data_IF_701616161467
#
_entry.id   IF_701616161467
#
_cell.length_a   1.000
_cell.length_b   1.000
_cell.length_c   1.000
_cell.angle_alpha   90.00
_cell.angle_beta   90.00
_cell.angle_gamma   90.00
#
_symmetry.space_group_name_H-M   'P 1'
#
loop_
_entity.id
_entity.type
_entity.pdbx_description
1 polymer ?
#
# COMPACT_ATOMS: atom_id res chain seq x y z
N UNK A 1 15.50 -9.86 11.68
CA UNK A 1 14.02 -9.10 10.56
C UNK A 1 12.99 -9.52 11.04
N UNK A 2 12.14 -8.67 10.28
CA UNK A 2 10.68 -8.83 10.84
C UNK A 2 9.61 -8.22 9.93
N UNK A 3 8.50 -8.65 9.25
CA UNK A 3 7.71 -7.94 8.23
C UNK A 3 6.50 -7.50 9.05
N UNK A 4 5.93 -6.45 9.16
CA UNK A 4 4.37 -6.32 9.62
C UNK A 4 4.21 -5.53 9.02
N UNK A 5 2.27 -4.98 9.63
CA UNK A 5 1.31 -4.38 8.94
C UNK A 5 0.40 -4.85 7.89
N UNK A 6 -0.34 -4.17 7.08
CA UNK A 6 -0.92 -5.26 5.53
C UNK A 6 0.26 -5.71 4.44
N UNK A 7 -0.16 -6.74 3.87
CA UNK A 7 0.43 -7.10 2.67
C UNK A 7 0.50 -6.20 1.59
N UNK A 8 1.82 -6.40 0.84
CA UNK A 8 2.38 -5.71 0.34
C UNK A 8 3.16 -6.30 -0.82
N UNK A 9 3.16 -6.26 -2.72
CA UNK A 9 4.03 -7.16 -3.17
C UNK A 9 5.42 -7.05 -3.10
N UNK A 10 5.80 -5.99 -2.00
CA UNK A 10 7.48 -6.34 -1.95
C UNK A 10 7.96 -6.89 -1.10
N UNK A 11 7.17 -7.52 -0.20
CA UNK A 11 7.23 -8.32 1.25
C UNK A 11 8.69 -9.51 1.11
N UNK A 12 8.44 -10.19 0.48
CA UNK A 12 9.14 -11.19 0.03
C UNK A 12 9.95 -10.79 -0.68
N UNK A 13 10.35 -10.31 -1.52
CA UNK A 13 11.71 -9.64 -2.54
C UNK A 13 12.54 -9.09 -1.15
N UNK A 14 11.96 -8.29 -0.83
CA UNK A 14 12.36 -7.28 1.07
C UNK A 14 13.38 -8.25 1.59
N UNK A 15 12.52 -9.00 1.96
CA UNK A 15 13.18 -10.59 2.91
C UNK A 15 14.80 -11.14 2.16
N UNK A 16 14.32 -10.91 0.70
CA UNK A 16 15.45 -11.85 0.23
C UNK A 16 16.70 -11.06 -0.13
N UNK A 17 15.85 -10.12 -0.86
CA UNK A 17 17.22 -8.71 -0.95
C UNK A 17 18.15 -8.76 0.29
N UNK A 18 17.57 -8.41 1.08
CA UNK A 18 18.52 -8.59 2.68
C UNK A 18 19.63 -9.48 3.02
N UNK A 19 18.77 -11.11 2.93
CA UNK A 19 19.50 -11.71 2.92
C UNK A 19 20.20 -12.03 1.71
N UNK A 20 20.18 -11.90 0.46
CA UNK A 20 20.83 -12.06 -0.54
C UNK A 20 22.45 -10.64 -0.60
N UNK A 21 22.33 -9.44 0.38
CA UNK A 21 23.13 -8.88 0.40
C UNK A 21 23.93 -8.90 1.78
N UNK A 22 23.50 -9.50 2.85
CA UNK A 22 23.77 -10.42 3.91
C UNK A 22 24.53 -11.03 3.51
N UNK A 23 24.38 -12.32 2.40
CA UNK A 23 25.06 -12.96 2.36
C UNK A 23 26.88 -12.60 1.11
N UNK A 24 26.27 -11.76 0.79
CA UNK A 24 27.66 -11.07 -0.39
C UNK A 24 28.62 -10.29 1.09
N UNK A 25 28.16 -9.39 1.30
CA UNK A 25 28.92 -8.26 2.32
C UNK A 25 29.56 -8.66 3.61
N UNK A 26 28.78 -9.62 4.26
CA UNK A 26 28.98 -10.13 5.86
C UNK A 26 28.36 -11.24 6.27
N UNK A 27 28.88 -12.55 5.16
CA UNK A 27 28.72 -13.81 5.07
C UNK A 27 28.75 -14.67 7.06
N UNK A 28 29.43 -14.35 7.72
CA UNK A 28 29.65 -14.35 9.14
C UNK A 28 28.54 -14.45 9.60
N UNK A 29 27.64 -13.04 9.86
CA UNK A 29 26.50 -12.38 10.54
C UNK A 29 25.77 -13.60 10.31
N UNK A 30 25.43 -13.69 11.55
CA UNK A 30 23.61 -14.44 11.92
C UNK A 30 22.73 -13.73 11.71
N UNK A 31 21.75 -14.50 11.12
CA UNK A 31 20.47 -13.91 10.45
C UNK A 31 19.44 -14.71 10.90
N UNK A 32 18.58 -13.77 11.88
CA UNK A 32 17.31 -14.32 12.25
C UNK A 32 16.47 -13.55 11.43
N UNK A 33 15.01 -14.55 11.52
CA UNK A 33 13.63 -13.95 11.06
C UNK A 33 12.35 -13.86 12.07
N UNK A 34 12.24 -13.28 12.79
CA UNK A 34 11.18 -13.47 13.44
C UNK A 34 9.73 -13.55 12.64
N UNK A 35 8.91 -14.55 12.82
CA UNK A 35 7.58 -15.16 12.76
C UNK A 35 6.55 -14.39 12.77
N UNK A 36 5.69 -14.13 11.74
CA UNK A 36 4.52 -12.80 12.07
C UNK A 36 4.52 -11.74 12.93
N UNK A 37 5.62 -11.03 12.42
CA UNK A 37 5.81 -9.80 12.78
C UNK A 37 6.49 -9.48 14.53
N UNK A 38 5.81 -8.65 15.04
CA UNK A 38 6.12 -8.22 16.60
C UNK A 38 5.72 -9.38 16.87
N UNK A 39 4.57 -10.04 16.79
CA UNK A 39 3.91 -11.37 16.98
C UNK A 39 5.06 -12.51 17.71
N UNK A 40 5.56 -12.59 16.70
CA UNK A 40 6.92 -13.92 16.87
C UNK A 40 7.69 -13.09 18.08
N UNK A 41 8.13 -11.71 17.59
CA UNK A 41 9.16 -11.33 18.52
C UNK A 41 8.47 -11.64 19.78
N UNK A 42 7.12 -11.16 20.55
CA UNK A 42 6.88 -11.13 21.77
C UNK A 42 6.85 -12.60 22.26
N UNK A 43 6.95 -13.59 21.21
CA UNK A 43 6.86 -15.19 21.84
C UNK A 43 8.55 -15.84 21.44
N UNK A 44 9.41 -14.88 21.03
CA UNK A 44 10.37 -15.79 20.79
C UNK A 44 10.43 -16.78 19.39
N UNK A 45 9.51 -16.56 18.59
CA UNK A 45 8.71 -17.46 17.43
C UNK A 45 9.86 -16.88 16.20
N UNK A 46 11.13 -17.08 16.10
CA UNK A 46 12.08 -17.01 14.73
C UNK A 46 12.54 -18.26 13.95
N UNK A 47 13.14 -18.13 12.97
CA UNK A 47 13.28 -18.95 12.12
C UNK A 47 14.93 -18.34 11.53
N UNK A 48 16.31 -19.45 11.62
CA UNK A 48 17.42 -19.39 11.27
C UNK A 48 17.85 -19.03 10.03
N UNK A 49 18.47 -18.01 9.19
CA UNK A 49 18.49 -18.45 7.74
C UNK A 49 19.90 -18.93 7.68
N UNK A 50 19.71 -19.86 7.02
CA UNK A 50 20.80 -21.56 6.84
C UNK A 50 21.29 -21.15 5.65
N UNK A 51 22.48 -21.35 5.93
CA UNK A 51 23.23 -21.51 4.16
C UNK A 51 22.35 -21.91 2.98
N UNK A 52 21.17 -23.09 3.14
CA UNK A 52 20.33 -23.24 2.24
C UNK A 52 19.86 -22.34 2.32
N UNK A 53 18.93 -21.69 3.22
CA UNK A 53 18.12 -20.31 2.78
C UNK A 53 19.21 -19.11 2.03
N UNK A 54 20.29 -18.92 2.26
CA UNK A 54 20.79 -18.00 1.59
C UNK A 54 20.85 -18.55 0.06
N UNK A 55 21.54 -19.80 -0.26
CA UNK A 55 21.93 -19.97 -1.45
C UNK A 55 20.66 -19.84 -2.40
N UNK A 56 19.12 -20.11 -1.54
CA UNK A 56 18.20 -19.54 -2.75
C UNK A 56 17.26 -18.45 -2.62
N UNK A 57 18.03 -17.90 -1.51
CA UNK A 57 17.09 -16.22 -1.73
C UNK A 57 16.62 -15.82 -2.85
N UNK A 58 17.49 -15.82 -3.79
CA UNK A 58 17.06 -15.27 -4.93
C UNK A 58 15.32 -15.65 -5.17
N UNK A 59 14.98 -16.82 -4.83
CA UNK A 59 13.84 -17.34 -5.34
C UNK A 59 12.81 -16.71 -4.52
N UNK A 60 13.03 -15.94 -3.49
CA UNK A 60 11.89 -15.08 -2.98
C UNK A 60 11.14 -13.70 -3.95
N UNK A 61 11.97 -13.54 -4.73
CA UNK A 61 11.55 -12.37 -5.82
C UNK A 61 10.18 -12.87 -6.69
N UNK A 62 10.09 -13.86 -6.72
CA UNK A 62 9.07 -14.68 -7.74
C UNK A 62 7.73 -14.56 -7.14
N UNK A 63 7.75 -14.25 -5.63
CA UNK A 63 6.52 -14.84 -4.98
C UNK A 63 6.15 -13.08 -4.03
N UNK A 64 4.87 -13.59 -3.92
CA UNK A 64 3.71 -12.22 -3.32
C UNK A 64 3.90 -13.00 -1.77
N UNK A 65 2.98 -11.86 -0.93
CA UNK A 65 2.93 -12.04 0.42
C UNK A 65 4.37 -12.30 1.22
N UNK A 66 4.58 -12.78 2.28
CA UNK A 66 6.01 -13.24 2.80
C UNK A 66 6.34 -14.19 2.96
N UNK A 67 7.40 -15.09 3.25
CA UNK A 67 8.07 -16.40 3.79
C UNK A 67 7.67 -16.64 5.19
N UNK A 68 8.35 -15.23 5.75
CA UNK A 68 8.48 -15.05 7.70
C UNK A 68 7.17 -15.23 8.27
N UNK A 69 5.79 -14.72 7.24
CA UNK A 69 4.61 -14.55 7.99
C UNK A 69 4.45 -12.98 8.46
N UNK A 70 3.20 -11.88 8.52
CA UNK A 70 3.08 -10.92 9.00
C UNK A 70 1.65 -11.25 9.79
N UNK A 71 1.97 -9.66 10.72
CA UNK A 71 0.79 -9.81 11.55
C UNK A 71 0.43 -7.58 11.68
N UNK A 72 -0.17 -7.27 12.40
CA UNK A 72 -1.02 -6.21 12.33
C UNK A 72 -0.52 -6.19 14.34
N UNK A 73 0.12 -6.66 14.53
CA UNK A 73 0.70 -6.46 16.48
C UNK A 73 1.49 -5.38 16.23
N UNK A 74 0.89 -4.32 16.99
CA UNK A 74 1.37 -2.93 17.68
C UNK A 74 1.95 -3.11 19.26
N UNK A 75 2.77 -3.01 19.49
CA UNK A 75 3.58 -2.71 20.59
C UNK A 75 3.03 -2.08 21.52
N UNK A 76 2.46 -0.91 21.45
CA UNK A 76 1.83 0.26 22.14
C UNK A 76 0.41 -0.36 22.12
N UNK A 77 -0.39 -1.45 21.52
CA UNK A 77 -1.35 -1.58 21.98
C UNK A 77 -1.55 -2.85 23.35
N UNK A 78 -1.46 -2.48 24.25
CA UNK A 78 -1.26 -3.69 25.39
C UNK A 78 -2.35 -4.19 25.20
N UNK A 79 -3.43 -3.93 25.70
CA UNK A 79 -5.01 -4.64 25.51
C UNK A 79 -5.24 -5.56 24.60
N UNK A 80 -5.11 -5.16 23.43
CA UNK A 80 -4.83 -6.10 22.44
C UNK A 80 -3.33 -7.66 22.23
N UNK A 81 -2.43 -6.89 22.64
CA UNK A 81 -1.34 -8.16 23.09
C UNK A 81 -1.82 -8.63 23.97
N UNK A 82 -2.80 -8.45 25.20
CA UNK A 82 -2.69 -9.17 26.32
C UNK A 82 -4.20 -9.92 25.77
N UNK A 83 -5.35 -9.24 24.98
CA UNK A 83 -6.41 -9.69 24.41
C UNK A 83 -5.83 -11.37 23.41
N UNK A 84 -4.63 -11.08 22.90
CA UNK A 84 -3.92 -12.48 21.70
C UNK A 84 -3.01 -13.46 22.53
N UNK A 85 -3.05 -13.25 24.09
CA UNK A 85 -2.43 -13.93 24.60
C UNK A 85 -0.27 -13.59 24.31
N UNK A 86 0.26 -12.69 23.66
CA UNK A 86 1.60 -12.43 23.50
C UNK A 86 2.40 -11.94 24.62
N UNK A 87 1.31 -11.10 25.45
CA UNK A 87 1.85 -10.54 26.85
C UNK A 87 0.96 -11.30 28.08
N UNK A 88 1.34 -11.20 29.67
CA UNK A 88 0.58 -11.45 30.36
C UNK A 88 0.13 -10.23 30.46
N UNK A 89 -1.37 -9.46 31.51
CA UNK A 89 -1.56 -8.98 31.81
C UNK A 89 -0.84 -8.49 33.13
N UNK A 90 -0.29 -6.66 32.74
CA UNK A 90 0.66 -6.16 33.98
C UNK A 90 1.82 -5.86 32.74
N UNK A 91 1.89 -6.74 31.87
CA UNK A 91 3.22 -6.54 31.21
C UNK A 91 3.30 -5.43 29.97
N UNK A 92 4.08 -5.09 30.02
CA UNK A 92 4.82 -3.69 28.71
C UNK A 92 5.22 -4.93 27.64
N UNK A 93 4.11 -4.68 26.41
CA UNK A 93 4.29 -5.62 25.50
C UNK A 93 6.43 -4.80 24.74
N UNK A 94 6.35 -3.88 24.57
CA UNK A 94 7.75 -2.94 24.55
C UNK A 94 8.73 -3.50 25.34
N UNK A 95 8.64 -3.81 26.64
CA UNK A 95 9.46 -4.36 27.88
C UNK A 95 10.08 -6.10 27.65
N UNK A 96 8.81 -6.69 26.96
CA UNK A 96 9.26 -8.24 27.03
C UNK A 96 9.86 -8.57 25.62
N UNK A 97 9.17 -7.12 24.52
CA UNK A 97 10.07 -7.44 22.78
C UNK A 97 11.59 -7.09 22.86
N UNK A 98 12.03 -5.91 24.03
CA UNK A 98 12.92 -5.83 24.00
C UNK A 98 13.96 -6.81 24.69
N UNK A 99 13.00 -7.44 25.91
CA UNK A 99 13.60 -8.28 26.70
C UNK A 99 14.21 -9.74 25.56
N UNK A 100 13.77 -9.97 24.29
CA UNK A 100 13.39 -10.87 23.34
C UNK A 100 14.82 -10.86 22.73
N UNK A 101 14.62 -9.66 22.05
CA UNK A 101 15.93 -9.26 21.31
C UNK A 101 17.38 -9.29 22.02
N UNK A 102 17.76 -8.97 23.07
CA UNK A 102 18.55 -9.28 24.37
C UNK A 102 19.27 -10.58 24.64
N UNK A 103 17.79 -11.32 24.33
CA UNK A 103 17.98 -12.81 24.95
C UNK A 103 18.91 -13.56 23.70
N UNK A 104 18.19 -12.67 22.31
CA UNK A 104 18.72 -13.69 20.61
C UNK A 104 19.96 -12.64 20.60
N UNK A 105 20.28 -11.93 21.67
CA UNK A 105 21.87 -11.46 21.07
C UNK A 105 21.28 -10.76 19.15
N UNK A 106 20.65 -10.04 19.45
CA UNK A 106 19.98 -9.17 18.40
C UNK A 106 21.17 -7.75 17.99
N UNK A 107 21.83 -7.27 17.89
CA UNK A 107 23.05 -5.90 17.12
C UNK A 107 22.06 -5.03 15.91
N UNK A 108 21.17 -6.05 15.00
CA UNK A 108 20.47 -4.95 14.04
C UNK A 108 18.97 -5.69 13.81
N UNK A 109 18.19 -5.15 13.74
CA UNK A 109 16.60 -4.78 13.77
C UNK A 109 16.57 -4.46 12.16
N UNK A 110 15.71 -5.23 11.32
CA UNK A 110 15.66 -4.83 10.49
C UNK A 110 13.91 -4.78 10.41
N UNK A 111 13.24 -4.00 10.30
CA UNK A 111 11.43 -4.09 9.93
C UNK A 111 10.95 -3.86 8.20
N UNK A 112 10.53 -4.56 7.85
CA UNK A 112 9.76 -4.28 6.46
C UNK A 112 8.37 -3.86 6.99
N UNK A 113 8.08 -2.68 7.00
CA UNK A 113 6.49 -2.23 7.52
C UNK A 113 6.25 -0.73 7.00
N UNK A 114 4.49 -0.61 7.05
CA UNK A 114 4.43 1.25 7.02
C UNK A 114 4.95 2.12 8.27
N UNK A 115 4.72 2.90 8.45
CA UNK A 115 5.12 3.92 9.38
C UNK A 115 5.07 3.71 10.87
N UNK A 116 4.14 3.18 11.20
CA UNK A 116 3.44 2.35 12.56
C UNK A 116 4.65 1.45 13.00
N UNK A 117 4.93 0.71 11.94
CA UNK A 117 6.13 -0.73 12.42
C UNK A 117 7.55 0.14 12.67
N UNK A 118 8.03 0.54 11.93
CA UNK A 118 9.33 1.70 11.94
C UNK A 118 9.37 2.37 12.97
N UNK A 119 8.11 3.01 13.68
CA UNK A 119 8.46 4.03 14.59
C UNK A 119 8.31 3.13 16.22
N UNK A 120 7.44 2.12 15.79
CA UNK A 120 7.96 1.19 16.94
C UNK A 120 8.89 0.41 17.11
N UNK A 121 9.59 0.26 16.17
CA UNK A 121 11.17 -0.05 16.15
C UNK A 121 12.35 1.16 16.58
N UNK A 122 12.07 2.11 16.22
CA UNK A 122 12.58 3.22 16.99
C UNK A 122 12.45 3.17 18.27
N UNK A 123 10.90 3.01 18.87
CA UNK A 123 10.88 3.33 20.44
C UNK A 123 11.29 1.80 21.17
N UNK A 124 11.35 0.76 20.25
CA UNK A 124 12.34 -0.75 21.12
C UNK A 124 13.85 0.20 20.79
N UNK A 125 14.45 0.54 20.59
CA UNK A 125 15.85 1.25 20.51
C UNK A 125 16.12 1.94 21.33
N UNK A 126 15.38 3.00 21.90
CA UNK A 126 15.44 4.01 22.51
C UNK A 126 15.13 3.38 23.74
N UNK A 127 14.44 2.72 23.94
CA UNK A 127 14.08 1.61 25.41
C UNK A 127 15.49 0.98 25.45
N UNK A 128 15.99 0.43 24.68
CA UNK A 128 17.35 -0.70 24.61
C UNK A 128 18.25 0.13 25.20
N UNK A 129 18.37 1.04 24.81
CA UNK A 129 20.08 2.14 24.89
C UNK A 129 19.25 2.73 26.15
N UNK A 130 18.16 3.07 26.55
CA UNK A 130 18.49 3.64 28.65
C UNK A 130 18.54 2.82 28.85
N UNK A 131 18.24 1.32 28.66
CA UNK A 131 18.61 -0.09 29.73
C UNK A 131 20.25 -0.27 29.22
N UNK A 132 20.79 0.48 28.42
CA UNK A 132 22.37 -0.30 28.53
C UNK A 132 22.35 -1.67 27.20
N UNK A 133 21.65 -1.91 26.70
CA UNK A 133 21.88 -2.15 25.30
C UNK A 133 21.79 -1.32 23.85
N UNK A 134 22.88 -1.44 22.72
CA UNK A 134 22.54 -0.78 21.94
C UNK A 134 22.11 -1.21 20.66
N UNK A 135 20.93 -1.22 19.88
CA UNK A 135 20.04 -1.59 19.00
C UNK A 135 19.93 -1.00 17.91
N UNK A 136 20.75 -1.25 16.69
CA UNK A 136 20.70 -0.62 15.34
C UNK A 136 19.76 -0.76 14.35
N UNK A 137 18.58 0.15 14.44
CA UNK A 137 17.13 -0.10 13.58
C UNK A 137 17.55 0.51 12.50
N UNK A 138 17.46 -0.50 11.46
CA UNK A 138 17.31 0.03 9.73
C UNK A 138 16.03 -0.62 9.20
N UNK A 139 15.06 0.32 8.92
CA UNK A 139 13.45 -0.18 8.57
C UNK A 139 13.65 -0.07 6.70
N UNK A 140 12.81 -0.24 6.37
CA UNK A 140 12.05 -0.29 4.98
C UNK A 140 10.97 -0.10 4.55
N UNK A 141 10.77 0.94 3.87
CA UNK A 141 8.94 1.36 4.32
C UNK A 141 8.14 0.92 3.16
N UNK A 142 7.27 -0.10 3.57
CA UNK A 142 6.29 -0.85 2.78
C UNK A 142 4.43 -0.32 3.03
N UNK A 143 4.62 0.16 1.97
CA UNK A 143 3.02 0.60 2.03
C UNK A 143 2.28 0.87 0.25
N UNK A 144 1.49 -0.02 -0.20
CA UNK A 144 1.04 0.10 -1.51
C UNK A 144 0.24 1.48 -1.96
N UNK A 145 -0.05 2.55 -0.92
CA UNK A 145 -0.54 3.76 -0.62
C UNK A 145 0.26 4.82 -1.16
N UNK A 146 1.71 4.77 -1.11
CA UNK A 146 3.01 5.73 -1.29
C UNK A 146 2.64 6.98 -0.27
N UNK A 147 2.27 6.63 1.08
CA UNK A 147 1.55 7.71 2.07
C UNK A 147 2.75 7.97 2.87
N UNK A 148 3.71 7.31 3.13
CA UNK A 148 5.01 7.91 3.95
C UNK A 148 5.60 9.08 3.67
N UNK A 149 5.53 9.96 4.47
CA UNK A 149 6.61 11.57 4.57
C UNK A 149 8.09 10.79 4.94
N UNK A 150 9.36 11.27 4.59
CA UNK A 150 9.13 12.03 3.91
C UNK A 150 9.39 11.38 2.30
N UNK A 151 9.50 10.10 2.42
CA UNK A 151 9.97 9.07 1.39
C UNK A 151 8.91 9.07 -0.34
N UNK A 152 9.63 9.61 -1.14
CA UNK A 152 9.43 9.29 -2.56
C UNK A 152 8.51 8.66 -3.03
N UNK A 153 9.20 7.31 -2.65
CA UNK A 153 8.64 6.09 -3.52
C UNK A 153 8.09 4.74 -2.08
N UNK A 154 7.64 4.30 -1.80
CA UNK A 154 7.54 3.19 -0.98
C UNK A 154 7.55 1.88 -1.69
N UNK A 155 7.87 0.82 -1.29
CA UNK A 155 8.21 -0.20 -1.78
C UNK A 155 6.94 -1.26 -2.06
N UNK A 156 6.68 -1.68 -2.94
CA UNK A 156 5.64 -2.49 -3.67
C UNK A 156 4.26 -1.61 -4.22
N UNK A 157 4.30 0.04 -4.41
CA UNK A 157 3.13 0.73 -4.85
C UNK A 157 3.44 0.74 -6.24
N UNK A 158 4.43 0.71 -7.06
CA UNK A 158 3.85 0.38 -8.60
C UNK A 158 3.88 -0.66 -8.97
N UNK A 159 4.09 -2.04 -8.22
CA UNK A 159 3.52 -3.58 -8.81
C UNK A 159 2.11 -3.70 -7.94
N UNK A 160 1.47 -2.47 -7.37
CA UNK A 160 0.34 -2.80 -6.50
C UNK A 160 -0.85 -1.68 -7.30
N UNK A 161 -0.10 -0.59 -8.31
CA UNK A 161 -0.89 0.06 -9.38
C UNK A 161 -1.10 -0.82 -10.42
N UNK A 162 0.04 -1.49 -11.25
CA UNK A 162 0.10 -2.28 -12.03
C UNK A 162 -0.84 -2.99 -11.96
N UNK A 163 -0.87 -4.41 -11.29
CA UNK A 163 -2.14 -5.13 -10.54
C UNK A 163 -3.12 -4.80 -10.59
N UNK A 164 -3.34 -3.48 -10.25
CA UNK A 164 -5.15 -2.71 -10.29
C UNK A 164 -5.30 -2.17 -11.66
N UNK A 165 -4.29 -1.94 -12.50
CA UNK A 165 -4.63 -1.64 -13.97
C UNK A 165 -4.73 -3.22 -15.00
N UNK A 166 -4.17 -4.09 -14.33
CA UNK A 166 -4.25 -5.40 -14.86
C UNK A 166 -5.97 -6.03 -14.61
N UNK A 167 -6.05 -5.96 -13.14
CA UNK A 167 -7.44 -5.97 -12.70
C UNK A 167 -8.73 -5.38 -13.28
N UNK A 168 -8.11 -3.94 -13.45
CA UNK A 168 -9.34 -3.42 -14.23
C UNK A 168 -9.53 -3.70 -15.88
N UNK A 169 -8.71 -4.47 -16.74
CA UNK A 169 -8.88 -4.92 -17.87
C UNK A 169 -9.65 -5.73 -17.56
N UNK A 170 -9.69 -6.67 -17.04
CA UNK A 170 -10.92 -8.14 -17.08
C UNK A 170 -11.96 -7.69 -16.62
N UNK A 171 -12.68 -6.72 -15.65
CA UNK A 171 -13.33 -5.88 -15.26
C UNK A 171 -14.48 -4.87 -16.32
N UNK A 172 -13.68 -4.32 -16.80
CA UNK A 172 -13.73 -3.38 -18.22
C UNK A 172 -14.65 -4.68 -18.97
N UNK A 173 -13.68 -5.68 -19.24
CA UNK A 173 -14.63 -6.10 -20.57
C UNK A 173 -16.06 -6.38 -20.59
N UNK A 174 -16.21 -6.67 -19.21
CA UNK A 174 -17.92 -6.71 -19.03
C UNK A 174 -18.69 -5.21 -19.64
N UNK A 175 -18.42 -4.54 -20.11
CA UNK A 175 -18.99 -4.06 -20.99
C UNK A 175 -19.50 -4.17 -22.32
N UNK A 176 -18.81 -5.19 -22.36
CA UNK A 176 -19.65 -6.00 -23.79
C UNK A 176 -20.40 -6.99 -23.75
N UNK A 177 -20.91 -7.39 -22.62
CA UNK A 177 -22.41 -8.03 -21.58
C UNK A 177 -23.30 -7.57 -21.74
N UNK A 178 -23.19 -5.85 -21.71
CA UNK A 178 -24.89 -5.36 -21.81
C UNK A 178 -24.44 -3.86 -22.17
N UNK A 179 -25.38 -3.20 -22.76
CA UNK A 179 -25.37 -2.38 -23.23
C UNK A 179 -25.56 -1.04 -21.56
N UNK A 180 -25.01 -0.18 -22.20
CA UNK A 180 -24.60 1.47 -20.70
C UNK A 180 -24.17 0.82 -19.58
N UNK A 181 -23.66 0.08 -19.97
CA UNK A 181 -22.82 -0.53 -18.39
C UNK A 181 -22.01 0.54 -17.94
N UNK A 182 -22.23 0.59 -16.43
CA UNK A 182 -21.31 1.65 -15.67
C UNK A 182 -20.56 0.55 -14.86
N UNK A 183 -19.18 0.54 -15.02
CA UNK A 183 -18.10 -0.41 -13.77
C UNK A 183 -17.66 1.04 -13.02
N UNK A 184 -17.39 0.78 -12.29
CA UNK A 184 -16.32 1.32 -10.92
C UNK A 184 -15.64 0.28 -10.30
N UNK A 185 -14.44 0.81 -10.31
CA UNK A 185 -12.89 0.15 -10.00
C UNK A 185 -13.07 0.82 -8.58
N UNK A 186 -13.13 0.24 -7.39
CA UNK A 186 -12.58 1.02 -6.01
C UNK A 186 -11.57 0.42 -5.86
N UNK A 187 -10.50 1.02 -6.00
CA UNK A 187 -9.27 1.47 -5.24
C UNK A 187 -8.71 1.28 -4.19
N UNK A 188 -8.26 0.95 -3.55
CA UNK A 188 -7.58 1.25 -2.03
C UNK A 188 -6.72 2.63 -2.07
N UNK A 189 -6.67 3.14 -0.64
CA UNK A 189 -6.36 4.13 -0.44
C UNK A 189 -6.95 5.62 0.07
N UNK A 190 -7.35 5.49 1.70
CA UNK A 190 -8.55 5.82 2.57
C UNK A 190 -7.88 7.31 2.64
N UNK A 191 -6.60 7.60 2.51
CA UNK A 191 -6.52 9.29 2.33
C UNK A 191 -5.35 9.66 1.42
N UNK A 192 -5.04 8.94 0.72
CA UNK A 192 -3.96 8.72 -0.06
C UNK A 192 -4.60 8.71 -1.45
N UNK A 193 -4.50 9.38 -2.30
CA UNK A 193 -5.32 8.55 -4.06
C UNK A 193 -4.31 8.42 -4.99
N UNK A 194 -3.42 8.95 -4.33
CA UNK A 194 -1.82 7.86 -5.50
C UNK A 194 -1.76 6.84 -5.96
N UNK A 195 -2.41 5.98 -5.23
CA UNK A 195 -2.51 4.34 -6.10
C UNK A 195 -3.78 4.31 -6.99
N UNK A 196 -4.44 5.07 -6.11
CA UNK A 196 -5.76 4.90 -7.58
C UNK A 196 -5.63 5.77 -8.70
N UNK A 197 -4.37 7.04 -8.90
CA UNK A 197 -4.31 8.04 -9.96
C UNK A 197 -3.07 7.04 -10.53
N UNK A 198 -2.44 6.35 -9.92
CA UNK A 198 -1.12 5.38 -10.81
C UNK A 198 -1.78 4.47 -11.11
N UNK A 199 -2.84 3.72 -10.66
CA UNK A 199 -3.67 2.85 -11.37
C UNK A 199 -4.38 3.20 -12.67
N UNK A 200 -5.23 3.93 -12.94
CA UNK A 200 -5.85 4.63 -13.51
C UNK A 200 -5.14 5.47 -14.82
N UNK A 201 -3.33 5.93 -14.68
CA UNK A 201 -2.22 6.13 -15.56
C UNK A 201 -2.33 4.60 -15.84
N UNK A 202 -1.72 3.44 -15.42
CA UNK A 202 -1.32 2.63 -16.15
C UNK A 202 -2.37 1.78 -16.67
N UNK A 203 -3.41 2.03 -16.72
CA UNK A 203 -4.73 0.98 -17.48
C UNK A 203 -4.38 2.33 -18.61
N UNK A 204 -5.07 3.51 -18.63
CA UNK A 204 -4.44 4.34 -19.87
C UNK A 204 -3.43 4.43 -20.42
N UNK A 205 -2.66 4.01 -20.05
CA UNK A 205 -1.11 3.62 -20.75
C UNK A 205 -1.14 2.23 -21.47
N UNK A 206 -1.84 1.24 -21.02
CA UNK A 206 -2.25 0.38 -21.68
C UNK A 206 -3.13 0.41 -23.04
N UNK A 207 -4.07 1.01 -22.62
CA UNK A 207 -5.13 1.53 -23.80
C UNK A 207 -4.31 1.89 -24.80
N UNK A 208 -3.52 3.20 -24.49
CA UNK A 208 -3.08 3.82 -25.95
C UNK A 208 -2.22 3.06 -26.09
N UNK A 209 -1.60 2.06 -26.10
CA UNK A 209 -0.88 0.77 -26.89
C UNK A 209 -1.75 -0.15 -27.49
N UNK A 210 -2.44 -0.68 -26.99
CA UNK A 210 -3.47 -1.82 -27.24
C UNK A 210 -3.82 -1.62 -29.05
N UNK A 211 -4.06 -2.78 -29.50
CA UNK A 211 -5.25 -2.70 -30.86
C UNK A 211 -6.19 -2.99 -30.86
N UNK A 212 -7.13 -2.26 -30.87
CA UNK A 212 -8.32 -2.82 -30.71
C UNK A 212 -9.02 -3.06 -32.47
N UNK A 213 -10.19 -3.87 -32.19
CA UNK A 213 -10.47 -4.35 -33.37
C UNK A 213 -11.92 -3.20 -33.49
N UNK A 214 -11.51 -2.07 -34.16
CA UNK A 214 -12.64 -0.95 -34.39
C UNK A 214 -13.41 -0.92 -35.38
N UNK A 215 -13.44 -1.93 -36.27
CA UNK A 215 -14.20 -2.39 -37.54
C UNK A 215 -15.44 -3.24 -37.05
N UNK A 216 -15.41 -3.75 -35.33
CA UNK A 216 -16.36 -4.29 -34.89
C UNK A 216 -16.84 -3.72 -33.63
N UNK A 217 -16.87 -2.22 -33.17
CA UNK A 217 -17.05 -1.02 -32.19
C UNK A 217 -16.31 -1.25 -31.10
N UNK A 218 -14.83 -2.35 -30.87
CA UNK A 218 -14.09 -2.82 -29.95
C UNK A 218 -13.16 -1.51 -29.84
N UNK A 219 -13.40 -0.12 -29.65
CA UNK A 219 -12.40 0.80 -29.86
C UNK A 219 -11.86 1.14 -28.14
N UNK A 220 -10.80 2.09 -28.34
CA UNK A 220 -10.04 2.19 -27.17
C UNK A 220 -10.76 3.44 -25.98
N UNK A 221 -12.10 3.83 -26.50
CA UNK A 221 -12.78 5.21 -25.97
C UNK A 221 -13.87 3.82 -25.41
N UNK A 222 -13.81 2.77 -25.19
CA UNK A 222 -15.05 2.12 -24.42
C UNK A 222 -14.01 1.02 -23.48
N UNK A 223 -12.74 1.20 -23.50
CA UNK A 223 -11.82 0.43 -22.95
C UNK A 223 -11.05 1.63 -22.05
N UNK A 224 -11.12 2.75 -21.99
CA UNK A 224 -10.34 3.67 -21.59
C UNK A 224 -10.77 4.27 -19.71
N UNK A 225 -10.33 4.78 -18.93
CA UNK A 225 -10.63 5.42 -18.03
C UNK A 225 -11.63 6.87 -18.32
N UNK A 226 -12.62 6.79 -17.91
CA UNK A 226 -13.78 7.92 -17.51
C UNK A 226 -13.62 9.12 -17.02
N UNK A 227 -13.44 8.49 -15.71
CA UNK A 227 -12.62 9.25 -14.48
C UNK A 227 -11.80 8.92 -13.47
N UNK A 228 -11.76 10.15 -13.09
CA UNK A 228 -10.80 8.95 -11.72
C UNK A 228 -10.87 10.33 -10.31
N UNK A 229 -11.38 9.57 -9.36
CA UNK A 229 -12.09 10.18 -7.86
C UNK A 229 -11.06 9.80 -7.24
N UNK A 230 -9.81 10.59 -6.38
CA UNK A 230 -9.54 11.34 -5.28
C UNK A 230 -10.13 11.56 -4.34
N UNK A 231 -9.49 11.22 -3.14
CA UNK A 231 -9.81 11.99 -1.49
C UNK A 231 -9.21 12.86 -1.44
N UNK A 232 -7.97 13.69 -2.15
CA UNK A 232 -7.45 14.83 -2.49
C UNK A 232 -7.94 15.92 -3.53
N UNK A 233 -9.11 15.62 -4.16
CA UNK A 233 -9.38 16.32 -5.12
C UNK A 233 -11.03 16.04 -4.92
N UNK A 234 -12.04 17.13 -4.31
CA UNK A 234 -13.55 17.14 -4.50
C UNK A 234 -13.73 17.51 -5.74
N UNK A 235 -15.25 16.67 -5.81
CA UNK A 235 -15.77 16.96 -6.88
C UNK A 235 -17.27 17.17 -7.05
N UNK A 236 -17.98 17.21 -7.63
CA UNK A 236 -19.26 17.95 -7.70
C UNK A 236 -20.07 16.77 -8.81
N UNK A 237 -20.96 15.89 -7.72
CA UNK A 237 -21.41 14.74 -8.36
C UNK A 237 -22.39 14.92 -9.99
N UNK A 238 -23.19 15.87 -9.57
CA UNK A 238 -24.03 17.06 -10.73
C UNK A 238 -22.98 17.36 -12.43
N UNK A 239 -21.56 17.72 -11.64
CA UNK A 239 -21.07 18.16 -13.01
C UNK A 239 -20.67 17.34 -14.13
N UNK A 240 -20.12 16.12 -12.89
CA UNK A 240 -19.04 15.06 -13.25
C UNK A 240 -20.47 14.06 -13.96
N UNK A 241 -22.02 14.02 -13.57
CA UNK A 241 -22.57 13.14 -14.04
C UNK A 241 -23.04 13.49 -15.49
N UNK A 242 -22.86 14.90 -15.75
CA UNK A 242 -23.22 15.38 -17.08
C UNK A 242 -22.39 15.30 -18.17
N UNK A 243 -21.08 15.27 -17.78
CA UNK A 243 -20.09 15.15 -18.81
C UNK A 243 -20.16 13.49 -18.90
N UNK A 244 -20.24 12.54 -17.82
CA UNK A 244 -19.87 11.08 -17.90
C UNK A 244 -21.42 10.24 -18.72
N UNK A 245 -22.50 11.42 -18.68
CA UNK A 245 -23.56 11.02 -19.36
C UNK A 245 -23.42 11.30 -20.91
N UNK A 246 -22.49 12.12 -21.60
CA UNK A 246 -22.56 12.14 -22.46
C UNK A 246 -21.74 10.95 -23.25
N UNK A 247 -20.48 10.15 -22.68
CA UNK A 247 -19.79 9.74 -22.46
C UNK A 247 -20.70 7.94 -22.68
N UNK A 248 -21.52 7.96 -21.89
CA UNK A 248 -22.77 6.96 -21.48
C UNK A 248 -22.82 6.88 -23.41
N UNK A 249 -23.55 7.81 -23.18
CA UNK A 249 -24.51 7.93 -24.68
C UNK A 249 -24.11 7.74 -25.87
N UNK A 250 -22.24 8.08 -26.14
CA UNK A 250 -21.43 7.43 -26.86
C UNK A 250 -21.30 6.17 -27.31
N UNK A 251 -20.68 6.17 -26.36
CA UNK A 251 -20.12 4.26 -25.82
C UNK A 251 -20.86 3.26 -25.19
N UNK A 252 -21.80 3.92 -25.14
CA UNK A 252 -22.71 2.42 -24.01
C UNK A 252 -21.95 2.19 -23.14
N UNK A 253 -20.86 2.59 -22.38
CA UNK A 253 -20.13 2.03 -21.34
C UNK A 253 -18.95 3.66 -20.46
N UNK A 254 -19.22 3.43 -18.86
CA UNK A 254 -18.18 4.22 -18.44
C UNK A 254 -17.44 3.54 -17.13
N UNK A 255 -16.06 3.71 -17.83
CA UNK A 255 -15.37 3.20 -16.22
C UNK A 255 -14.71 4.40 -15.25
N UNK A 256 -15.16 3.98 -14.46
CA UNK A 256 -14.92 4.90 -12.90
C UNK A 256 -13.42 4.42 -12.21
N UNK A 257 -12.73 5.22 -11.76
CA UNK A 257 -11.37 4.52 -11.28
C UNK A 257 -11.86 5.59 -9.59
N UNK A 258 -12.08 4.84 -8.83
CA UNK A 258 -12.16 5.80 -7.57
C UNK A 258 -11.63 5.00 -6.13
N UNK A 259 -11.00 6.15 -5.57
CA UNK A 259 -10.38 5.82 -4.27
C UNK A 259 -11.47 5.13 -3.05
N UNK A 260 -10.83 4.30 -1.99
CA UNK A 260 -11.75 3.99 -1.33
C UNK A 260 -12.27 5.40 -0.07
N UNK A 261 -11.46 6.48 -0.32
CA UNK A 261 -11.76 8.00 0.09
C UNK A 261 -12.19 8.69 -0.15
N UNK A 262 -11.97 8.68 -1.35
CA UNK A 262 -12.85 9.63 -2.29
C UNK A 262 -14.50 10.28 -1.87
N UNK A 263 -14.63 11.49 -1.56
CA UNK A 263 -15.55 11.93 -1.42
C UNK A 263 -16.80 11.31 -0.21
N UNK A 264 -15.80 10.85 1.05
CA UNK A 264 -16.52 10.36 1.94
C UNK A 264 -17.30 11.71 2.54
N UNK A 265 -16.84 12.90 3.02
CA UNK A 265 -17.51 14.03 3.54
C UNK A 265 -19.54 14.00 2.94
N UNK A 266 -18.91 13.56 1.31
CA UNK A 266 -19.98 13.71 0.48
C UNK A 266 -21.38 12.54 0.97
N UNK A 267 -20.72 11.23 1.22
CA UNK A 267 -21.39 10.57 2.04
C UNK A 267 -22.24 10.87 3.20
N UNK A 268 -20.79 11.26 3.93
CA UNK A 268 -21.54 11.24 5.49
C UNK A 268 -22.79 12.53 5.55
N UNK A 269 -22.41 13.63 4.83
CA UNK A 269 -23.10 14.57 4.48
C UNK A 269 -24.47 14.14 4.31
N UNK A 270 -24.86 13.22 2.98
CA UNK A 270 -25.70 12.27 2.52
C UNK A 270 -26.45 12.00 3.48
N UNK A 271 -25.63 11.08 4.72
CA UNK A 271 -26.32 9.76 5.54
C UNK A 271 -27.22 11.00 6.64
N UNK A 272 -26.14 12.18 6.78
CA UNK A 272 -26.87 13.04 8.02
C UNK A 272 -28.06 13.82 7.52
N UNK A 273 -28.52 14.15 6.49
CA UNK A 273 -29.15 14.54 5.98
C UNK A 273 -30.30 13.64 6.06
N UNK A 274 -30.10 12.42 5.39
CA UNK A 274 -31.43 11.52 5.45
C UNK A 274 -32.06 10.73 7.11
N UNK A 275 -30.84 11.63 7.64
CA UNK A 275 -31.16 10.88 9.47
C UNK A 275 -30.28 9.39 9.69
N UNK A 276 -29.76 9.45 8.68
CA UNK A 276 -28.65 7.60 9.16
C UNK A 276 -27.89 8.04 9.76
N UNK A 277 -27.22 6.94 10.74
CA UNK A 277 -26.69 6.80 11.77
C UNK A 277 -25.02 6.64 11.20
N UNK A 278 -23.72 7.59 10.91
CA UNK A 278 -22.88 7.46 10.35
C UNK A 278 -21.85 6.47 11.40
N UNK A 279 -21.77 4.81 10.46
CA UNK A 279 -20.82 4.03 11.43
C UNK A 279 -19.44 4.47 11.39
N UNK A 280 -18.78 5.08 12.35
CA UNK A 280 -17.67 5.07 12.96
C UNK A 280 -16.91 4.25 14.48
N UNK A 281 -15.31 4.32 13.96
CA UNK A 281 -14.75 3.51 14.88
C UNK A 281 -14.87 3.89 16.56
N UNK A 282 -13.99 3.28 17.21
CA UNK A 282 -13.81 3.73 18.89
C UNK A 282 -13.27 4.66 18.80
N UNK A 283 -12.37 5.29 17.63
CA UNK A 283 -11.55 6.61 17.71
C UNK A 283 -12.46 7.59 16.91
N UNK A 284 -13.32 7.41 16.09
CA UNK A 284 -14.43 8.51 15.56
C UNK A 284 -14.13 8.38 13.99
N UNK A 285 -13.59 7.50 13.21
CA UNK A 285 -13.06 7.55 12.03
C UNK A 285 -14.29 6.59 11.22
N UNK A 286 -14.76 7.48 10.71
CA UNK A 286 -15.44 6.59 9.42
C UNK A 286 -15.09 5.10 9.31
N UNK A 287 -16.33 4.20 8.97
CA UNK A 287 -15.89 2.91 8.76
C UNK A 287 -16.10 2.71 7.45
N UNK A 288 -15.31 2.89 6.42
CA UNK A 288 -15.14 2.79 4.94
C UNK A 288 -16.13 1.51 4.53
N UNK A 289 -15.85 0.52 5.09
CA UNK A 289 -16.24 -0.50 4.66
C UNK A 289 -18.04 -0.91 4.93
N UNK A 290 -18.79 -0.41 5.94
CA UNK A 290 -19.61 0.00 5.66
C UNK A 290 -20.75 0.95 5.39
N UNK A 291 -19.91 2.36 5.16
CA UNK A 291 -20.18 3.06 4.44
C UNK A 291 -20.24 2.66 2.83
N UNK A 292 -19.50 1.84 2.34
CA UNK A 292 -19.19 1.21 0.74
C UNK A 292 -18.89 2.61 0.05
N UNK A 293 -18.39 3.11 -0.07
CA UNK A 293 -18.02 4.07 -0.94
C UNK A 293 -18.30 4.12 -2.46
N UNK A 294 -17.76 3.05 -2.87
CA UNK A 294 -17.75 2.36 -4.29
C UNK A 294 -19.07 2.49 -4.67
N UNK A 295 -19.99 1.17 -3.90
CA UNK A 295 -21.33 1.01 -3.92
C UNK A 295 -21.88 2.40 -3.63
N UNK A 296 -22.08 3.61 -3.44
CA UNK A 296 -22.64 4.30 -2.66
C UNK A 296 -22.58 5.45 -3.94
N UNK A 297 -21.58 5.50 -4.44
CA UNK A 297 -21.37 6.73 -6.13
C UNK A 297 -21.63 5.65 -7.28
N UNK A 298 -21.47 4.59 -7.07
CA UNK A 298 -22.17 3.70 -8.13
C UNK A 298 -23.91 3.87 -8.15
N UNK A 299 -24.40 3.89 -7.44
CA UNK A 299 -25.79 4.21 -6.94
C UNK A 299 -26.26 5.44 -7.76
N UNK A 300 -25.58 7.01 -6.76
CA UNK A 300 -25.87 7.49 -7.40
C UNK A 300 -25.83 8.51 -9.22
N UNK A 301 -23.94 7.91 -9.74
CA UNK A 301 -24.00 7.88 -10.99
C UNK A 301 -25.03 6.59 -12.10
N UNK A 302 -25.42 5.80 -11.99
CA UNK A 302 -26.40 4.95 -12.22
C UNK A 302 -27.71 5.54 -12.54
N UNK A 303 -28.04 6.29 -11.94
CA UNK A 303 -29.46 6.96 -11.89
C UNK A 303 -29.30 8.51 -12.78
N UNK A 304 -27.92 8.93 -12.34
CA UNK A 304 -27.60 10.00 -13.26
C UNK A 304 -27.54 9.90 -14.98
N UNK A 305 -26.57 8.36 -14.96
CA UNK A 305 -26.08 8.48 -16.33
C UNK A 305 -27.27 7.57 -17.13
N UNK A 306 -28.28 6.82 -16.66
CA UNK A 306 -28.72 6.42 -16.99
C UNK A 306 -28.51 4.78 -17.67
N UNK A 307 -28.09 4.12 -16.15
CA UNK A 307 -26.96 3.03 -16.78
C UNK A 307 -27.92 2.07 -16.56
N UNK A 308 -27.95 0.87 -17.52
CA UNK A 308 -29.00 -0.61 -17.15
C UNK A 308 -28.18 -1.62 -15.79
N UNK A 309 -27.08 -1.38 -16.58
CA UNK A 309 -26.55 -2.12 -15.85
C UNK A 309 -25.16 -1.63 -14.44
N UNK A 310 -24.74 -2.13 -13.97
CA UNK A 310 -23.52 -1.40 -13.00
C UNK A 310 -22.95 -2.95 -11.95
N UNK A 311 -21.28 -2.54 -12.70
CA UNK A 311 -20.44 -3.38 -12.29
C UNK A 311 -19.48 -2.96 -10.95
N UNK A 312 -19.47 -3.00 -9.67
CA UNK A 312 -18.67 -2.19 -8.86
C UNK A 312 -17.19 -3.73 -8.32
N UNK A 313 -16.09 -3.58 -8.20
CA UNK A 313 -15.50 -4.55 -8.22
C UNK A 313 -14.42 -3.51 -7.01
N UNK A 314 -13.65 -4.16 -6.80
CA UNK A 314 -12.22 -3.90 -5.54
C UNK A 314 -11.21 -4.84 -5.85
N UNK A 315 -10.04 -3.96 -5.84
CA UNK A 315 -8.64 -5.00 -6.32
C UNK A 315 -8.23 -5.31 -5.33
N UNK A 316 -8.11 -4.57 -3.86
CA UNK A 316 -7.48 -4.45 -3.00
C UNK A 316 -6.68 -5.77 -2.56
N UNK A 317 -6.94 -6.75 -2.46
CA UNK A 317 -6.35 -7.99 -2.32
C UNK A 317 -5.79 -8.58 -3.01
N UNK A 318 -6.08 -8.29 -4.72
CA UNK A 318 -5.31 -8.81 -5.84
C UNK A 318 -4.11 -7.57 -5.97
N UNK A 319 -3.99 -6.27 -6.01
CA UNK A 319 -2.92 -5.58 -5.84
C UNK A 319 -2.02 -5.95 -4.81
N UNK A 320 -2.33 -6.58 -3.71
CA UNK A 320 -1.51 -6.62 -2.28
C UNK A 320 -0.69 -8.04 -2.27
N UNK A 321 -1.07 -8.64 -2.60
CA UNK A 321 -0.76 -10.35 -3.13
C UNK A 321 0.36 -10.40 -4.50
N UNK A 322 0.44 -10.01 -5.29
CA UNK A 322 1.59 -9.92 -6.28
C UNK A 322 2.67 -9.99 -6.05
N UNK A 323 4.03 -10.92 -6.56
CA UNK A 323 4.89 -10.69 -7.08
C UNK A 323 5.39 -9.52 -7.15
N UNK A 324 6.12 -8.76 -6.74
CA UNK A 324 7.12 -7.70 -7.23
C UNK A 324 7.38 -7.47 -8.48
N UNK A 325 6.89 -6.29 -9.95
CA UNK A 325 7.34 -5.91 -10.92
C UNK A 325 8.62 -5.50 -10.63
N UNK A 326 9.53 -5.39 -12.18
CA UNK A 326 10.91 -5.17 -12.18
C UNK A 326 11.17 -3.64 -12.11
N UNK A 327 10.07 -2.58 -11.71
CA UNK A 327 10.57 -1.08 -11.08
C UNK A 327 10.94 -1.41 -9.28
N UNK A 328 9.53 -1.94 -8.78
CA UNK A 328 10.01 -2.13 -7.37
C UNK A 328 11.11 -3.09 -7.16
N UNK A 329 11.29 -4.24 -7.84
CA UNK A 329 12.35 -5.27 -7.79
C UNK A 329 13.92 -4.39 -7.59
N UNK A 330 13.57 -3.46 -8.45
CA UNK A 330 15.05 -2.34 -8.68
C UNK A 330 15.15 -1.34 -7.18
N UNK A 331 13.79 -1.35 -7.03
CA UNK A 331 13.92 -0.37 -5.76
C UNK A 331 14.32 -1.10 -4.40
N UNK A 332 13.87 -2.21 -3.88
CA UNK A 332 13.78 -3.38 -3.14
C UNK A 332 15.18 -3.38 -3.36
N UNK A 333 15.92 -3.66 -3.82
CA UNK A 333 17.58 -4.15 -4.16
C UNK A 333 18.46 -3.00 -3.95
N UNK A 334 18.36 -1.93 -4.17
CA UNK A 334 18.74 -0.42 -3.95
C UNK A 334 18.76 -0.07 -2.65
N UNK A 335 16.88 -0.49 -1.77
CA UNK A 335 17.18 -0.39 -0.42
C UNK A 335 17.84 -1.09 0.67
N UNK A 336 17.69 -2.10 0.14
CA UNK A 336 18.08 -3.63 0.64
C UNK A 336 19.91 -3.92 0.91
N UNK A 337 20.18 -3.15 -0.12
CA UNK A 337 21.77 -3.19 -0.25
C UNK A 337 22.20 -1.80 1.22
N UNK A 338 21.57 -0.65 0.23
CA UNK A 338 21.82 0.76 1.74
C UNK A 338 21.73 0.04 2.50
N UNK A 339 20.24 -0.38 2.93
CA UNK A 339 19.66 -0.72 4.62
C UNK A 339 20.94 -1.60 5.36
N UNK A 340 21.35 -2.99 4.55
CA UNK A 340 22.78 -3.48 5.04
C UNK A 340 23.87 -2.85 5.61
N UNK A 341 24.43 -2.03 4.50
CA UNK A 341 25.42 -1.33 4.71
C UNK A 341 25.45 -0.41 5.57
N UNK A 342 24.22 0.54 5.89
CA UNK A 342 23.88 1.17 6.87
C UNK A 342 24.32 0.41 8.46
N UNK A 343 23.32 -0.50 8.11
CA UNK A 343 23.48 -1.41 9.34
C UNK A 343 24.82 -2.03 9.85
N UNK A 344 25.67 -2.08 9.12
CA UNK A 344 27.00 -2.54 9.22
C UNK A 344 27.91 -1.53 9.56
N UNK A 345 27.44 -0.42 9.48
CA UNK A 345 27.94 1.08 9.83
C UNK A 345 27.15 1.80 11.26
N UNK A 346 26.52 1.13 11.66
CA UNK A 346 25.81 1.10 13.15
C UNK A 346 24.75 2.46 12.92
N UNK A 347 24.68 2.41 11.69
CA UNK A 347 23.62 3.57 11.43
C UNK A 347 22.14 3.93 11.06
N UNK A 348 21.03 3.93 12.18
CA UNK A 348 19.70 4.01 12.13
C UNK A 348 19.48 4.73 11.26
N UNK A 349 17.46 4.37 10.88
CA UNK A 349 16.85 4.88 9.91
C UNK A 349 15.81 4.34 8.88
N UNK A 350 15.15 4.84 8.27
CA UNK A 350 14.11 4.34 7.70
C UNK A 350 15.03 4.60 5.83
N UNK A 351 15.12 3.27 5.38
CA UNK A 351 16.12 3.60 4.10
C UNK A 351 14.74 3.66 3.02
N UNK A 352 15.05 4.73 1.94
CA UNK A 352 14.24 5.68 1.12
C UNK A 352 14.88 6.84 0.45
N UNK A 353 14.04 7.04 -0.85
CA UNK A 353 14.22 7.92 -1.24
C UNK A 353 13.92 9.42 -0.86
N UNK A 354 14.56 10.10 -0.08
CA UNK A 354 14.18 11.43 0.63
C UNK A 354 13.95 12.58 -0.11
N UNK A 355 12.58 13.19 -0.48
CA UNK A 355 12.16 14.25 -1.00
C UNK A 355 12.62 15.69 -0.65
N UNK A 356 13.13 15.59 0.45
CA UNK A 356 13.59 16.72 1.21
C UNK A 356 15.14 17.02 0.64
N UNK A 357 15.50 16.25 0.38
CA UNK A 357 16.77 16.02 0.11
C UNK A 357 17.24 15.38 -1.46
N UNK A 358 16.45 16.24 -1.97
CA UNK A 358 16.73 15.82 -3.87
C UNK A 358 16.55 14.00 -4.13
N UNK A 359 15.68 13.63 -3.81
CA UNK A 359 15.80 12.09 -3.59
C UNK A 359 16.59 11.48 -3.63
N UNK A 360 17.82 11.65 -2.95
CA UNK A 360 18.56 11.22 -2.75
C UNK A 360 18.45 9.52 -1.65
N UNK A 361 18.66 9.02 -1.82
CA UNK A 361 18.89 7.30 -1.38
C UNK A 361 19.21 7.13 0.16
N UNK A 362 18.82 7.07 1.17
CA UNK A 362 19.70 7.64 2.48
C UNK A 362 18.76 6.59 3.83
N UNK A 363 19.29 6.15 4.52
CA UNK A 363 18.43 6.16 5.96
C UNK A 363 18.08 7.40 6.95
N UNK A 364 17.12 7.72 6.81
CA UNK A 364 15.90 8.73 7.01
C UNK A 364 15.55 8.73 8.44
N UNK A 365 16.50 9.59 9.17
CA UNK A 365 15.75 9.70 10.76
C UNK A 365 14.32 9.50 11.20
N UNK A 366 14.28 8.22 12.35
CA UNK A 366 13.11 8.11 12.37
C UNK A 366 11.98 9.09 12.87
N UNK A 367 12.38 10.32 13.89
CA UNK A 367 11.51 11.45 13.59
C UNK A 367 10.98 12.17 13.26
N UNK A 368 11.39 12.31 11.16
CA UNK A 368 10.81 12.71 9.93
C UNK A 368 10.07 12.07 9.74
N UNK A 369 9.92 10.31 9.72
CA UNK A 369 8.82 9.34 9.36
C UNK A 369 7.51 9.35 9.99
N UNK A 370 7.13 9.88 9.08
CA UNK A 370 5.04 10.24 9.37
C UNK A 370 4.57 9.44 8.34
N UNK A 371 2.89 8.66 8.72
CA UNK A 371 2.20 8.01 7.87
C UNK A 371 1.27 9.49 7.78
N UNK A 372 0.57 9.44 6.29
CA UNK A 372 -0.38 10.40 5.71
C UNK A 372 0.15 11.24 4.97
N UNK A 373 1.14 11.03 4.31
CA UNK A 373 1.19 11.45 3.05
C UNK A 373 0.37 11.64 2.08
N UNK A 374 0.04 12.79 1.72
CA UNK A 374 -1.31 13.45 0.86
C UNK A 374 -0.77 12.82 -0.90
N UNK A 375 -1.14 12.62 -1.48
CA UNK A 375 -1.29 12.58 -3.14
C UNK A 375 -1.27 14.17 -3.51
N UNK A 376 -0.11 14.44 -4.15
CA UNK A 376 -0.15 15.88 -5.17
C UNK A 376 -0.95 16.15 -6.22
N UNK A 377 -2.15 16.23 -6.46
CA UNK A 377 -2.75 16.47 -6.79
C UNK A 377 -2.59 17.77 -8.50
N UNK A 378 -1.55 18.16 -8.24
CA UNK A 378 -1.00 19.01 -9.69
C UNK A 378 0.22 18.26 -10.01
N UNK A 379 0.49 16.64 -9.77
CA UNK A 379 1.80 16.54 -10.27
C UNK A 379 1.36 16.56 -11.79
N UNK A 380 2.33 16.71 -12.64
CA UNK A 380 2.30 16.74 -14.03
C UNK A 380 1.52 15.85 -14.84
N UNK A 381 1.93 14.22 -14.46
CA UNK A 381 1.42 13.54 -15.06
C UNK A 381 0.04 13.11 -14.22
N UNK A 382 -0.40 13.51 -13.56
CA UNK A 382 -2.03 13.17 -13.40
C UNK A 382 -2.89 14.14 -13.77
N UNK A 383 -2.36 15.63 -13.71
CA UNK A 383 -3.17 16.65 -14.60
C UNK A 383 -3.14 16.18 -15.97
N UNK A 384 -2.09 15.74 -16.71
CA UNK A 384 -2.23 15.29 -18.09
C UNK A 384 -3.04 13.96 -18.55
N UNK A 385 -2.95 13.07 -17.49
CA UNK A 385 -4.15 12.14 -17.39
C UNK A 385 -5.39 12.66 -17.57
N UNK A 386 -6.16 13.75 -16.45
CA UNK A 386 -7.16 14.08 -16.27
C UNK A 386 -7.56 15.31 -17.51
N UNK A 387 -6.66 15.52 -18.63
CA UNK A 387 -6.68 16.17 -19.42
C UNK A 387 -7.11 15.63 -20.42
N UNK A 388 -6.32 14.32 -20.77
CA UNK A 388 -6.14 13.42 -21.93
C UNK A 388 -7.96 12.47 -21.27
N UNK A 389 -8.30 12.57 -20.68
CA UNK A 389 -9.42 11.51 -20.50
C UNK A 389 -10.97 12.66 -20.19
N UNK A 390 -10.19 14.07 -20.36
CA UNK A 390 -11.24 14.92 -20.31
C UNK A 390 -12.15 15.69 -18.98
N UNK A 391 -11.58 15.25 -18.02
CA UNK A 391 -11.96 15.24 -17.07
C UNK A 391 -11.20 16.47 -15.95
N UNK A 392 -10.30 17.55 -16.79
CA UNK A 392 -9.60 18.53 -15.85
C UNK A 392 -10.89 19.77 -16.63
#
# INVERSE_FOLDING_TARGET
>A
MLTAGGLAPCLSSAVGGLIERYTAVAPDVRVIAYRNGYAGLLKGDSVEVTAQVRANAHRLHAFGGTPIGNSRVKLTNVKDCVKRGLVHEGQDPLHVAAEQLSRDGVDVLHTIGGDDTNVTAADLAAYLRSNGYELTVVGLPKTIDNDVVPIKQSLGAWTAAEQGALYARNIIAEHSSNPRMLIVHEVMGRNCGWLTAATALAHHGWVQQARFAEWLENSAATWDVHAVFVPERPFGIADEAKRLRAIMDEHDCVNLFISEGAGVSEIVAAMEQAGEEVPRDPFGHVQLDKINPGQWFAKQFAAALGADKVLVQKSGYFSRSAAANRADLDLIRQCTDYAVDAALRGESGVVGQDEERGDELRAIEFDRIAGGKKFDVTAPWFTELLREIGQA
#
